data_IF_320592409328
#
_entry.id   IF_320592409328
#
_cell.length_a   1.000
_cell.length_b   1.000
_cell.length_c   1.000
_cell.angle_alpha   90.00
_cell.angle_beta   90.00
_cell.angle_gamma   90.00
#
_symmetry.space_group_name_H-M   'P 1'
#
loop_
_entity.id
_entity.type
_entity.pdbx_description
1 polymer ?
#
# COMPACT_ATOMS: atom_id res chain seq x y z
N UNK A 1 -11.37 23.77 5.42
CA UNK A 1 -10.34 23.91 6.18
C UNK A 1 -8.79 23.43 6.34
N UNK A 2 -7.90 23.85 5.71
CA UNK A 2 -6.74 23.39 5.86
C UNK A 2 -5.69 23.00 7.52
N UNK A 3 -6.30 22.47 8.54
CA UNK A 3 -5.83 22.55 9.27
C UNK A 3 -4.10 22.19 8.94
N UNK A 4 -2.76 22.78 9.82
CA UNK A 4 -1.47 22.87 9.80
C UNK A 4 -1.17 22.00 10.99
N UNK A 5 -0.05 21.17 11.02
CA UNK A 5 0.84 20.77 12.14
C UNK A 5 0.63 21.14 13.17
N UNK A 6 0.93 22.58 13.32
CA UNK A 6 1.30 23.37 14.32
C UNK A 6 -0.42 23.56 15.51
N UNK A 7 -1.61 23.33 14.56
CA UNK A 7 -3.25 23.08 14.87
C UNK A 7 -3.05 21.98 16.00
N UNK A 8 -2.38 21.03 16.20
CA UNK A 8 -2.51 19.96 16.73
C UNK A 8 -1.48 20.31 18.56
N UNK A 9 -2.25 19.69 19.39
CA UNK A 9 -1.63 19.57 20.24
C UNK A 9 -0.58 18.85 20.55
N UNK A 10 0.06 18.58 21.44
CA UNK A 10 1.07 17.63 21.65
C UNK A 10 0.46 16.11 22.17
N UNK A 11 -0.54 16.26 22.91
CA UNK A 11 -1.46 15.06 22.86
C UNK A 11 -2.21 14.38 21.84
N UNK A 12 -2.37 14.97 20.62
CA UNK A 12 -3.19 14.86 19.82
C UNK A 12 -1.91 14.68 18.95
N UNK A 13 -1.00 14.80 18.74
CA UNK A 13 0.12 14.74 17.88
C UNK A 13 0.91 12.81 18.58
N UNK A 14 1.02 12.75 19.52
CA UNK A 14 1.28 11.44 20.35
C UNK A 14 0.03 10.40 19.94
N UNK A 15 -1.12 10.82 20.29
CA UNK A 15 -2.06 9.66 19.59
C UNK A 15 -1.68 9.70 18.02
N UNK A 16 -1.45 10.67 16.75
CA UNK A 16 -2.00 9.67 15.76
C UNK A 16 -0.48 9.06 15.38
N UNK A 17 0.64 9.54 16.25
CA UNK A 17 2.32 8.64 15.97
C UNK A 17 1.61 7.09 16.96
N UNK A 18 1.41 6.84 17.78
CA UNK A 18 0.43 5.51 18.58
C UNK A 18 -0.18 5.35 17.71
N UNK A 19 -1.55 5.15 16.87
CA UNK A 19 -2.15 4.92 15.97
C UNK A 19 -1.38 4.65 14.87
N UNK A 20 -0.54 5.40 14.05
CA UNK A 20 0.08 5.09 13.28
C UNK A 20 1.29 3.54 13.30
N UNK A 21 1.54 3.80 14.41
CA UNK A 21 2.34 2.72 14.61
C UNK A 21 1.43 1.27 15.14
N UNK A 22 0.36 1.42 15.44
CA UNK A 22 -0.47 0.31 15.85
C UNK A 22 -0.94 -0.24 14.72
N UNK A 23 -1.42 0.49 13.68
CA UNK A 23 -1.89 0.32 12.43
C UNK A 23 -0.41 -0.31 11.16
N UNK A 24 0.52 -0.21 11.99
CA UNK A 24 1.60 -0.68 11.55
C UNK A 24 1.98 -2.25 12.08
N UNK A 25 1.59 -2.57 13.36
CA UNK A 25 1.89 -3.82 13.41
C UNK A 25 1.12 -4.83 13.43
N UNK A 26 -0.75 -3.95 13.25
CA UNK A 26 -1.65 -5.09 12.66
C UNK A 26 -1.39 -5.08 11.26
N UNK A 27 -1.32 -4.44 10.49
CA UNK A 27 -1.14 -4.96 8.83
C UNK A 27 -0.23 -5.14 8.82
N UNK A 28 1.43 -5.30 9.11
CA UNK A 28 2.59 -4.93 8.30
C UNK A 28 3.05 -3.54 7.56
N UNK A 29 4.50 -3.79 6.97
CA UNK A 29 5.20 -2.96 6.89
C UNK A 29 4.26 -2.15 5.38
N UNK A 30 3.36 -2.94 4.36
CA UNK A 30 2.94 -3.48 3.28
C UNK A 30 3.76 -4.04 2.06
N UNK A 31 3.82 -4.30 1.12
CA UNK A 31 4.53 -4.46 0.04
C UNK A 31 5.02 -3.53 -0.65
N UNK A 32 6.47 -3.25 -1.02
CA UNK A 32 7.14 -2.06 -1.44
C UNK A 32 7.00 -2.61 -3.11
N UNK A 33 6.65 -1.67 -4.22
CA UNK A 33 7.01 -1.80 -5.58
C UNK A 33 6.53 -0.46 -6.56
N UNK A 34 7.25 -1.06 -7.52
CA UNK A 34 7.46 0.02 -8.25
C UNK A 34 6.46 0.58 -9.00
N UNK A 35 6.50 1.65 -9.08
CA UNK A 35 4.82 2.50 -9.32
C UNK A 35 3.95 1.53 -10.32
N UNK A 36 5.42 1.37 -11.57
CA UNK A 36 4.53 0.50 -12.49
C UNK A 36 3.74 -0.60 -12.79
N UNK A 37 4.67 -1.46 -11.20
CA UNK A 37 3.74 -2.78 -11.23
C UNK A 37 2.79 -2.59 -9.81
N UNK A 38 2.71 -1.61 -9.57
CA UNK A 38 1.65 -1.00 -8.47
C UNK A 38 0.55 -0.92 -9.31
N UNK A 39 0.68 0.03 -10.38
CA UNK A 39 -0.23 0.21 -11.19
C UNK A 39 -1.09 -1.07 -11.65
N UNK A 40 -0.09 -1.68 -12.31
CA UNK A 40 -0.55 -2.82 -12.68
C UNK A 40 -1.45 -3.93 -11.96
N UNK A 41 -0.96 -4.11 -10.71
CA UNK A 41 -1.66 -5.00 -9.94
C UNK A 41 -3.12 -4.40 -9.98
N UNK A 42 -3.36 -3.18 -9.67
CA UNK A 42 -4.77 -1.95 -9.55
C UNK A 42 -5.33 -2.48 -11.21
N UNK A 43 -4.79 -2.53 -11.86
CA UNK A 43 -5.75 -2.62 -13.22
C UNK A 43 -6.41 -3.94 -13.08
N UNK A 44 -5.69 -5.08 -12.67
CA UNK A 44 -6.09 -6.20 -12.44
C UNK A 44 -6.71 -6.53 -11.85
N UNK A 45 -6.66 -6.04 -10.33
CA UNK A 45 -7.80 -6.23 -9.28
C UNK A 45 -8.36 -5.15 -8.30
N UNK A 46 -8.36 -4.05 -9.47
CA UNK A 46 -8.85 -2.90 -8.70
C UNK A 46 -7.73 -2.01 -7.62
N UNK A 47 -8.60 -0.55 -6.72
CA UNK A 47 -7.44 -0.22 -6.09
C UNK A 47 -8.26 -0.66 -4.58
N UNK A 48 -9.15 -1.18 -4.22
CA UNK A 48 -9.31 -1.20 -3.15
C UNK A 48 -10.17 -2.75 -2.54
N UNK A 49 -9.94 -3.17 -1.29
CA UNK A 49 -10.18 -4.08 -0.73
C UNK A 49 -9.56 -5.21 -0.95
N UNK A 50 -8.10 -4.97 -1.67
CA UNK A 50 -7.37 -5.81 -2.08
C UNK A 50 -6.78 -6.71 -0.66
N UNK A 51 -6.48 -8.18 -1.30
CA UNK A 51 -6.11 -9.22 -0.15
C UNK A 51 -4.60 -9.66 -0.33
N UNK A 52 -3.92 -10.08 0.17
CA UNK A 52 -2.93 -11.17 -0.24
C UNK A 52 -3.22 -12.54 -1.01
N UNK A 53 -4.43 -12.55 -0.93
CA UNK A 53 -4.14 -14.23 -2.62
C UNK A 53 -4.51 -13.48 -3.41
N UNK A 54 -4.91 -12.82 -3.64
CA UNK A 54 -4.80 -11.38 -5.48
C UNK A 54 -3.29 -10.89 -5.60
N UNK A 55 -2.51 -10.67 -4.53
CA UNK A 55 -1.07 -10.02 -4.54
C UNK A 55 -0.13 -11.31 -4.42
N UNK A 56 -0.74 -12.85 -4.28
CA UNK A 56 0.17 -13.74 -4.08
C UNK A 56 0.19 -14.35 -5.72
N UNK A 57 -0.90 -14.05 -6.57
CA UNK A 57 -1.82 -14.51 -7.72
C UNK A 57 -0.91 -14.04 -8.66
N UNK A 58 -0.92 -12.37 -8.03
CA UNK A 58 -0.21 -11.53 -9.21
C UNK A 58 1.16 -11.88 -9.22
N UNK A 59 1.87 -12.01 -7.93
CA UNK A 59 3.20 -12.51 -7.91
C UNK A 59 3.52 -13.43 -8.97
N UNK A 60 2.90 -14.59 -8.76
CA UNK A 60 3.08 -16.03 -9.87
C UNK A 60 3.06 -15.50 -10.90
N UNK A 61 1.89 -14.49 -11.24
CA UNK A 61 2.02 -14.56 -12.87
C UNK A 61 2.97 -13.22 -13.18
N UNK A 62 3.51 -12.83 -12.68
CA UNK A 62 4.44 -12.08 -12.45
C UNK A 62 5.68 -12.58 -13.16
N UNK A 63 5.99 -13.40 -12.03
CA UNK A 63 7.53 -14.15 -12.30
C UNK A 63 7.54 -15.33 -12.99
N UNK A 64 6.13 -15.43 -13.74
CA UNK A 64 5.83 -16.46 -14.59
C UNK A 64 6.12 -15.44 -15.89
N UNK A 65 5.98 -14.30 -15.86
CA UNK A 65 6.84 -13.97 -16.95
C UNK A 65 5.18 -13.10 -17.86
N UNK A 66 4.39 -13.73 -17.61
CA UNK A 66 2.91 -13.06 -18.41
C UNK A 66 2.87 -12.01 -18.57
N UNK A 67 3.32 -10.85 -18.00
CA UNK A 67 3.02 -9.53 -18.19
C UNK A 67 4.71 -8.95 -19.47
N UNK A 68 5.87 -9.32 -19.80
CA UNK A 68 7.26 -9.39 -20.09
C UNK A 68 6.42 -8.62 -21.10
N UNK A 69 5.90 -8.07 -22.17
CA UNK A 69 5.53 -7.43 -23.42
C UNK A 69 5.31 -5.97 -22.72
N UNK A 70 4.19 -5.97 -21.53
CA UNK A 70 4.31 -4.38 -20.83
C UNK A 70 5.48 -3.71 -20.90
N UNK A 71 6.23 -4.79 -20.40
CA UNK A 71 7.88 -3.83 -20.12
C UNK A 71 9.12 -3.54 -20.98
N UNK A 72 8.61 -4.24 -22.28
CA UNK A 72 9.16 -3.72 -23.44
C UNK A 72 8.92 -2.34 -23.67
#
# INVERSE_FOLDING_TARGET
MNSKIGDFTVNELEQIKNECVRLHLNYGLGIPLTKKIHNLFHEIYGTSNNNEIQFNEFRNRYENGEFEALFN
#
